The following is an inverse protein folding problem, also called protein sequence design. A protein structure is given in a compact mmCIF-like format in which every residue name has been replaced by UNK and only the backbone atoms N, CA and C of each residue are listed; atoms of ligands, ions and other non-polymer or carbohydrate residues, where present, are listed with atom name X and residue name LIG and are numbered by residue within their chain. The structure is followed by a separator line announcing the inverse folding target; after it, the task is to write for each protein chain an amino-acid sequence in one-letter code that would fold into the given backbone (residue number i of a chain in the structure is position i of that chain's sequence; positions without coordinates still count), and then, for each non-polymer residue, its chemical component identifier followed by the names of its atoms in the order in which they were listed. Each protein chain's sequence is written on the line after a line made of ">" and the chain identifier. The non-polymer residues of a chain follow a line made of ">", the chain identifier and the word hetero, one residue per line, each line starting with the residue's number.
data_IF_957861443503
#
_entry.id   IF_957861443503
#
_cell.length_a   1.000
_cell.length_b   1.000
_cell.length_c   1.000
_cell.angle_alpha   90.00
_cell.angle_beta   90.00
_cell.angle_gamma   90.00
#
_symmetry.space_group_name_H-M   'P 1'
#
loop_
_entity.id
_entity.type
_entity.pdbx_description
1 polymer ?
#
# COMPACT_ATOMS: atom_id res chain seq x y z
N UNK A 1 68.32 27.23 -37.45
CA UNK A 1 68.72 26.33 -37.38
C UNK A 1 69.40 25.92 -35.67
N UNK A 2 68.61 25.56 -35.09
CA UNK A 2 69.36 24.00 -34.67
C UNK A 2 67.83 22.91 -34.51
N UNK A 3 68.55 21.61 -34.35
CA UNK A 3 67.74 20.38 -34.39
C UNK A 3 67.00 19.90 -33.60
N UNK A 4 65.69 19.44 -33.41
CA UNK A 4 64.87 18.51 -32.44
C UNK A 4 65.60 17.06 -32.20
N UNK A 5 65.50 16.78 -30.74
CA UNK A 5 66.10 15.63 -30.46
C UNK A 5 64.56 14.62 -30.16
N UNK A 6 64.82 13.28 -30.77
CA UNK A 6 64.02 12.57 -31.57
C UNK A 6 62.96 11.93 -30.35
N UNK A 7 62.09 11.16 -30.51
CA UNK A 7 60.83 10.32 -29.90
C UNK A 7 61.32 9.09 -29.99
N UNK A 8 61.63 8.30 -28.82
CA UNK A 8 61.35 7.11 -28.80
C UNK A 8 60.20 6.48 -28.63
N UNK A 9 59.97 5.82 -29.83
CA UNK A 9 59.18 4.81 -30.31
C UNK A 9 58.82 3.36 -29.04
N UNK A 10 57.76 3.40 -28.23
CA UNK A 10 58.01 2.49 -27.10
C UNK A 10 57.50 1.42 -27.33
N UNK A 11 57.67 0.02 -27.60
CA UNK A 11 57.61 -0.96 -28.51
C UNK A 11 56.48 -1.98 -27.67
N UNK A 12 54.94 -2.42 -28.24
CA UNK A 12 53.96 -2.94 -27.72
C UNK A 12 54.27 -4.10 -27.30
N UNK A 13 55.27 -4.59 -27.38
CA UNK A 13 55.76 -6.40 -27.28
C UNK A 13 56.27 -6.30 -25.66
N UNK A 14 56.46 -4.98 -24.81
CA UNK A 14 56.85 -5.08 -23.18
C UNK A 14 55.71 -4.64 -22.25
N UNK A 15 55.09 -4.87 -22.40
CA UNK A 15 53.73 -5.25 -21.58
C UNK A 15 52.84 -6.59 -21.34
N UNK A 16 53.31 -7.34 -21.73
CA UNK A 16 52.57 -8.43 -21.38
C UNK A 16 53.23 -9.49 -20.33
N UNK A 17 54.43 -9.04 -19.55
CA UNK A 17 55.36 -9.80 -18.96
C UNK A 17 54.71 -9.60 -17.30
N UNK A 18 53.86 -9.35 -16.38
CA UNK A 18 53.81 -9.03 -15.01
C UNK A 18 52.26 -8.93 -14.28
N UNK A 19 51.79 -9.71 -14.93
CA UNK A 19 50.65 -10.43 -14.10
C UNK A 19 50.79 -11.46 -13.20
N UNK A 20 51.22 -11.34 -12.02
CA UNK A 20 51.17 -12.00 -11.13
C UNK A 20 49.98 -12.15 -10.66
N UNK A 21 49.14 -13.43 -10.33
CA UNK A 21 48.01 -13.72 -9.73
C UNK A 21 47.91 -13.31 -8.22
N UNK A 22 47.77 -12.39 -7.86
CA UNK A 22 47.01 -12.36 -7.08
C UNK A 22 45.81 -12.82 -6.62
N UNK A 23 45.85 -14.25 -6.03
CA UNK A 23 43.94 -14.77 -6.05
C UNK A 23 43.28 -13.84 -5.05
N UNK A 24 42.48 -12.94 -4.97
CA UNK A 24 41.52 -12.60 -4.31
C UNK A 24 40.13 -12.90 -4.44
N UNK A 25 40.74 -14.36 -3.11
CA UNK A 25 39.45 -14.74 -2.74
C UNK A 25 38.51 -13.35 -2.30
N UNK A 26 37.00 -13.43 -2.96
CA UNK A 26 36.02 -13.07 -2.59
C UNK A 26 35.45 -13.55 -2.06
N UNK A 27 35.34 -13.44 -0.56
CA UNK A 27 34.41 -13.99 0.64
C UNK A 27 33.48 -13.81 -0.09
N UNK A 28 32.11 -14.30 -0.50
CA UNK A 28 31.19 -14.14 -0.77
C UNK A 28 30.23 -13.91 0.60
N UNK A 29 30.15 -12.35 0.85
CA UNK A 29 29.17 -12.01 2.38
C UNK A 29 27.97 -13.27 1.85
N UNK A 30 27.29 -13.83 3.09
CA UNK A 30 26.04 -14.41 2.87
C UNK A 30 25.34 -13.50 2.39
N UNK A 31 24.79 -13.59 1.81
CA UNK A 31 23.09 -12.67 1.50
C UNK A 31 22.29 -12.90 2.19
N UNK A 32 21.97 -11.73 3.26
CA UNK A 32 21.25 -11.94 4.25
C UNK A 32 20.12 -12.97 4.00
N UNK A 33 19.88 -13.52 4.92
CA UNK A 33 18.94 -14.65 4.50
C UNK A 33 17.60 -14.13 4.73
N UNK A 34 16.63 -13.80 3.53
CA UNK A 34 15.34 -13.53 3.82
C UNK A 34 14.42 -14.17 4.76
N UNK A 35 14.44 -13.04 5.90
CA UNK A 35 13.51 -13.79 6.89
C UNK A 35 12.31 -14.89 6.00
N UNK A 36 12.46 -16.07 6.50
CA UNK A 36 10.88 -17.13 5.69
C UNK A 36 10.12 -16.54 6.06
N UNK A 37 8.98 -16.03 5.39
CA UNK A 37 7.76 -15.22 6.16
C UNK A 37 7.18 -15.95 7.42
N UNK A 38 6.81 -15.51 8.35
CA UNK A 38 6.78 -16.04 9.81
C UNK A 38 5.31 -16.41 9.50
N UNK A 39 4.96 -18.23 10.23
CA UNK A 39 3.39 -18.52 9.86
C UNK A 39 2.51 -17.80 9.85
N UNK A 40 1.69 -17.62 9.01
CA UNK A 40 -0.10 -16.45 9.26
C UNK A 40 -0.47 -16.76 10.93
N UNK A 41 -0.52 -15.57 11.47
CA UNK A 41 -1.05 -15.62 12.92
C UNK A 41 -2.23 -14.99 12.48
N UNK A 42 -3.19 -15.56 13.93
CA UNK A 42 -5.05 -15.67 13.84
C UNK A 42 -4.71 -14.37 15.15
N UNK A 43 -5.18 -13.06 14.70
CA UNK A 43 -5.84 -12.30 16.12
C UNK A 43 -7.45 -11.97 15.87
N UNK A 44 -8.06 -12.64 16.69
CA UNK A 44 -9.33 -12.93 16.88
C UNK A 44 -9.65 -11.66 17.73
N UNK A 45 -10.57 -10.78 16.96
CA UNK A 45 -11.87 -9.52 17.04
C UNK A 45 -12.53 -9.63 18.24
N UNK A 46 -13.58 -10.85 17.31
CA UNK A 46 -14.57 -11.22 18.23
C UNK A 46 -14.75 -12.92 17.39
N UNK A 47 -16.03 -13.56 18.07
CA UNK A 47 -16.23 -14.86 17.56
C UNK A 47 -16.07 -15.12 16.11
N UNK A 48 -16.60 -14.14 15.43
CA UNK A 48 -16.42 -14.25 14.03
C UNK A 48 -15.66 -13.34 13.05
N UNK A 49 -15.26 -12.60 13.79
CA UNK A 49 -14.05 -11.55 13.20
C UNK A 49 -12.73 -11.89 13.28
N UNK A 50 -12.34 -11.89 13.04
CA UNK A 50 -10.56 -11.88 13.13
C UNK A 50 -9.30 -11.00 12.18
N UNK A 51 -8.38 -10.81 12.57
CA UNK A 51 -6.95 -10.33 11.49
C UNK A 51 -5.68 -12.08 11.18
N UNK A 52 -6.16 -11.83 9.98
CA UNK A 52 -5.01 -12.82 9.72
C UNK A 52 -3.57 -11.90 9.39
N UNK A 53 -2.20 -11.80 9.91
CA UNK A 53 -1.10 -11.35 9.91
C UNK A 53 -0.22 -12.06 9.01
N UNK A 54 0.58 -11.37 8.12
CA UNK A 54 2.04 -12.77 8.21
C UNK A 54 2.14 -13.50 6.86
N UNK A 55 0.61 -12.65 6.05
CA UNK A 55 0.48 -12.76 4.71
C UNK A 55 0.84 -11.67 3.68
N UNK A 56 1.83 -10.24 4.10
CA UNK A 56 2.15 -9.63 3.15
C UNK A 56 1.27 -8.98 3.70
N UNK A 57 0.20 -8.03 4.21
CA UNK A 57 -0.67 -7.21 4.61
C UNK A 57 -1.52 -8.10 5.42
N UNK A 58 -2.36 -7.41 6.84
CA UNK A 58 -3.08 -8.05 6.91
C UNK A 58 -4.76 -8.21 6.16
N UNK A 59 -4.88 -9.68 7.00
CA UNK A 59 -6.79 -10.18 5.63
C UNK A 59 -7.51 -9.67 6.61
N UNK A 60 -8.36 -9.14 6.61
CA UNK A 60 -9.51 -9.34 7.77
C UNK A 60 -10.19 -10.69 7.40
N UNK A 61 -10.65 -11.52 7.89
CA UNK A 61 -11.34 -12.49 7.76
C UNK A 61 -12.72 -12.94 9.14
N UNK A 62 -13.68 -12.76 8.34
CA UNK A 62 -15.59 -12.77 8.98
C UNK A 62 -16.35 -14.16 8.27
N UNK A 63 -16.12 -14.64 9.51
CA UNK A 63 -16.75 -16.55 9.09
C UNK A 63 -17.86 -16.91 9.76
N UNK A 64 -18.95 -17.19 9.52
CA UNK A 64 -19.79 -17.95 10.40
C UNK A 64 -20.38 -19.01 9.65
N UNK A 65 -21.62 -20.06 9.96
CA UNK A 65 -21.99 -21.04 9.65
C UNK A 65 -22.68 -20.71 8.10
N UNK A 66 -22.91 -19.86 7.77
CA UNK A 66 -23.54 -19.23 6.44
C UNK A 66 -22.60 -18.67 5.42
N UNK A 67 -21.17 -18.12 5.86
CA UNK A 67 -20.80 -16.96 5.19
C UNK A 67 -19.15 -17.28 5.18
N UNK A 68 -18.56 -16.98 4.49
CA UNK A 68 -16.94 -16.72 4.43
C UNK A 68 -16.66 -15.09 3.74
N UNK A 69 -16.51 -13.92 4.42
CA UNK A 69 -16.39 -12.67 3.48
C UNK A 69 -14.82 -12.38 4.36
N UNK A 70 -13.91 -11.78 3.33
CA UNK A 70 -12.12 -11.49 3.22
C UNK A 70 -12.61 -10.11 2.77
N UNK A 71 -11.60 -9.44 3.55
CA UNK A 71 -10.92 -8.15 2.97
C UNK A 71 -9.05 -8.36 2.55
N UNK A 72 -9.19 -8.24 1.42
CA UNK A 72 -7.79 -8.46 1.17
C UNK A 72 -7.55 -9.83 0.84
N UNK A 73 -6.37 -10.52 0.09
CA UNK A 73 -5.93 -11.20 -0.19
C UNK A 73 -4.47 -11.91 0.50
N UNK A 74 -3.70 -10.86 -0.12
CA UNK A 74 -2.18 -10.88 1.00
C UNK A 74 -1.59 -11.08 -0.46
N UNK A 75 -0.24 -10.80 0.06
CA UNK A 75 1.04 -10.75 -1.44
C UNK A 75 1.37 -12.21 -2.07
N UNK A 76 2.08 -12.09 -3.14
CA UNK A 76 2.19 -13.36 -4.31
C UNK A 76 2.73 -14.72 -3.03
N UNK A 77 2.05 -15.40 -3.31
CA UNK A 77 2.90 -16.63 -2.97
C UNK A 77 2.07 -17.05 -1.82
N UNK A 78 1.52 -16.12 -0.42
CA UNK A 78 0.61 -16.30 0.57
C UNK A 78 -0.59 -17.28 0.38
N UNK A 79 -1.50 -17.12 -0.72
CA UNK A 79 -2.85 -17.86 -0.86
C UNK A 79 -2.99 -19.46 0.16
N UNK A 80 -1.87 -20.09 -0.54
CA UNK A 80 -1.84 -21.31 0.60
C UNK A 80 -2.12 -21.23 2.49
N UNK A 81 -1.59 -20.09 2.86
CA UNK A 81 -1.50 -19.42 4.34
C UNK A 81 -2.95 -19.10 4.22
N UNK A 82 -3.54 -18.45 3.53
CA UNK A 82 -4.27 -17.55 3.64
C UNK A 82 -5.95 -18.42 3.58
N UNK A 83 -5.72 -19.90 2.92
CA UNK A 83 -7.12 -20.79 2.86
C UNK A 83 -6.77 -21.56 3.97
N UNK A 84 -5.72 -21.95 4.44
CA UNK A 84 -5.40 -22.73 5.66
C UNK A 84 -6.38 -22.00 6.96
N UNK A 85 -5.81 -20.69 6.75
CA UNK A 85 -6.72 -19.88 7.81
C UNK A 85 -7.40 -19.84 8.02
N UNK A 86 -8.34 -19.93 6.89
CA UNK A 86 -10.02 -19.53 6.76
C UNK A 86 -10.51 -21.10 6.71
N UNK A 87 -9.88 -22.28 6.40
CA UNK A 87 -9.96 -23.64 6.59
C UNK A 87 -10.00 -23.41 8.66
N UNK A 88 -9.22 -23.36 8.97
CA UNK A 88 -8.96 -23.33 10.46
C UNK A 88 -10.05 -22.84 11.19
N UNK A 89 -10.62 -21.44 10.74
CA UNK A 89 -11.73 -20.93 11.14
C UNK A 89 -13.01 -20.51 10.85
N UNK A 90 -13.46 -21.45 9.74
CA UNK A 90 -14.63 -21.33 8.96
C UNK A 90 -14.82 -23.18 9.02
N UNK A 91 -13.90 -24.13 9.14
CA UNK A 91 -13.91 -25.43 8.52
C UNK A 91 -14.25 -25.82 6.92
N UNK A 92 -14.33 -24.45 6.66
CA UNK A 92 -14.19 -24.54 5.06
C UNK A 92 -12.99 -23.74 4.11
N UNK A 93 -12.56 -24.14 3.20
CA UNK A 93 -11.78 -23.17 2.13
C UNK A 93 -12.97 -22.36 1.12
N UNK A 94 -13.86 -22.03 1.21
CA UNK A 94 -14.99 -21.56 0.71
C UNK A 94 -14.73 -19.79 1.28
N UNK A 95 -14.46 -18.78 0.42
CA UNK A 95 -14.75 -17.62 0.48
C UNK A 95 -16.00 -17.17 -0.47
N UNK A 96 -17.07 -16.91 0.02
CA UNK A 96 -18.09 -16.21 -0.33
C UNK A 96 -17.87 -14.80 -1.17
N UNK A 97 -17.32 -14.03 -0.63
CA UNK A 97 -17.03 -12.43 -0.71
C UNK A 97 -15.38 -12.16 -0.42
N UNK A 98 -14.71 -11.19 -1.55
CA UNK A 98 -13.79 -10.70 -1.08
C UNK A 98 -13.86 -9.43 -1.65
N UNK A 99 -13.36 -8.44 -0.41
CA UNK A 99 -13.27 -7.05 -0.61
C UNK A 99 -11.69 -6.90 -0.97
N UNK A 100 -11.50 -6.04 -1.76
CA UNK A 100 -9.99 -5.37 -2.33
C UNK A 100 -10.21 -3.79 -1.54
N UNK A 101 -9.47 -3.82 -0.36
CA UNK A 101 -9.41 -2.43 -0.02
C UNK A 101 -8.64 -1.43 -1.13
N UNK A 102 -7.69 -1.92 -1.86
CA UNK A 102 -7.16 -1.14 -2.93
C UNK A 102 -6.31 -2.04 -4.17
N UNK A 103 -5.43 -1.39 -4.91
CA UNK A 103 -4.94 -2.63 -6.23
C UNK A 103 -3.85 -3.07 -5.59
N UNK A 104 -2.85 -2.75 -4.48
CA UNK A 104 -1.38 -2.95 -4.69
C UNK A 104 -1.44 -4.36 -4.54
N UNK A 105 -0.44 -5.14 -4.98
CA UNK A 105 -0.47 -6.63 -5.15
C UNK A 105 0.15 -7.15 -3.80
N UNK A 106 0.93 -6.32 -2.87
CA UNK A 106 0.54 -7.05 -1.58
C UNK A 106 -0.58 -7.22 -0.32
N UNK A 107 -1.95 -6.63 -1.35
CA UNK A 107 -3.22 -6.59 -1.28
C UNK A 107 -4.27 -7.96 -1.60
N UNK A 108 -3.64 -7.83 -3.06
CA UNK A 108 -4.54 -7.99 -4.19
C UNK A 108 -3.95 -9.56 -4.60
N UNK A 109 -2.90 -10.14 -4.18
CA UNK A 109 -2.03 -11.29 -5.04
C UNK A 109 -2.87 -12.76 -4.58
N UNK A 110 -4.04 -12.84 -3.65
CA UNK A 110 -4.20 -13.83 -3.93
C UNK A 110 -5.58 -13.83 -4.45
N UNK A 111 -6.39 -13.18 -4.99
CA UNK A 111 -7.51 -12.82 -5.50
C UNK A 111 -7.59 -13.66 -6.82
N UNK A 112 -6.48 -14.51 -7.64
CA UNK A 112 -6.39 -14.97 -8.88
C UNK A 112 -6.97 -16.64 -8.22
N UNK A 113 -6.45 -17.09 -7.25
CA UNK A 113 -6.54 -18.32 -6.37
C UNK A 113 -7.83 -18.31 -5.62
N UNK A 114 -8.25 -17.06 -5.22
CA UNK A 114 -9.95 -17.38 -4.42
C UNK A 114 -11.16 -16.81 -5.25
N UNK A 115 -10.68 -16.45 -6.77
CA UNK A 115 -11.72 -16.26 -7.86
C UNK A 115 -11.96 -17.28 -8.14
N UNK A 116 -10.91 -18.41 -8.69
CA UNK A 116 -10.78 -19.22 -9.63
C UNK A 116 -12.03 -20.71 -8.29
N UNK A 117 -11.77 -20.48 -7.35
CA UNK A 117 -12.64 -21.14 -6.16
C UNK A 117 -14.09 -20.44 -6.09
N UNK A 118 -14.49 -19.44 -6.81
CA UNK A 118 -15.89 -18.84 -7.05
C UNK A 118 -16.07 -17.64 -5.82
N UNK A 119 -15.33 -17.15 -5.05
CA UNK A 119 -15.38 -15.90 -4.44
C UNK A 119 -15.62 -14.63 -5.48
N UNK A 120 -16.89 -14.06 -5.52
CA UNK A 120 -17.30 -12.79 -5.50
C UNK A 120 -16.48 -12.10 -4.73
N UNK A 121 -15.44 -10.81 -5.94
CA UNK A 121 -14.37 -10.19 -5.35
C UNK A 121 -15.19 -8.80 -5.48
N UNK A 122 -15.48 -8.38 -4.76
CA UNK A 122 -15.66 -6.82 -4.70
C UNK A 122 -14.72 -5.67 -4.62
N UNK A 123 -14.91 -4.01 -5.40
CA UNK A 123 -13.55 -3.29 -5.50
C UNK A 123 -14.26 -1.74 -5.94
N UNK A 124 -13.79 -1.78 -5.83
CA UNK A 124 -13.93 0.14 -6.64
C UNK A 124 -13.52 0.16 -8.02
N UNK A 125 -14.20 0.90 -9.02
CA UNK A 125 -14.07 0.77 -10.42
C UNK A 125 -12.67 0.50 -10.67
N UNK A 126 -11.51 1.72 -9.92
CA UNK A 126 -10.11 1.80 -10.44
C UNK A 126 -9.76 0.96 -10.36
N UNK A 127 -10.06 0.15 -9.18
CA UNK A 127 -9.27 -0.86 -8.63
C UNK A 127 -9.15 -2.17 -9.98
N UNK A 128 -10.47 -2.42 -10.33
CA UNK A 128 -10.47 -2.97 -11.22
C UNK A 128 -9.73 -2.48 -12.44
N UNK A 129 -10.01 -1.43 -13.05
CA UNK A 129 -9.06 -0.97 -13.99
C UNK A 129 -7.22 -0.85 -14.00
N UNK A 130 -7.07 -0.92 -12.72
CA UNK A 130 -5.59 -0.99 -12.30
C UNK A 130 -5.45 -2.46 -12.68
N UNK A 131 -6.14 -3.62 -12.20
CA UNK A 131 -6.18 -4.88 -11.92
C UNK A 131 -5.88 -5.74 -13.52
N UNK A 132 -7.22 -5.20 -14.67
CA UNK A 132 -7.34 -5.64 -15.83
C UNK A 132 -6.34 -5.23 -16.81
N UNK A 133 -5.85 -4.18 -16.97
CA UNK A 133 -4.44 -3.53 -17.66
C UNK A 133 -3.34 -3.08 -17.06
N UNK A 134 -2.68 -3.53 -18.32
CA UNK A 134 -1.02 -3.06 -17.54
C UNK A 134 -0.77 -1.32 -17.31
N UNK A 135 0.25 -1.57 -16.62
CA UNK A 135 0.00 -0.21 -15.35
C UNK A 135 2.02 0.21 -15.33
N UNK A 136 2.37 1.51 -15.83
CA UNK A 136 3.68 1.53 -15.51
C UNK A 136 4.43 1.90 -13.91
N UNK A 137 5.00 1.39 -13.85
CA UNK A 137 5.42 1.24 -11.93
C UNK A 137 6.44 2.20 -11.95
N UNK A 138 6.95 3.56 -11.78
CA UNK A 138 7.86 4.46 -12.04
C UNK A 138 8.84 3.92 -11.29
N UNK A 139 8.82 3.68 -9.93
CA UNK A 139 10.13 3.35 -8.77
C UNK A 139 10.65 2.26 -9.33
N UNK A 140 10.17 1.21 -10.04
CA UNK A 140 10.81 0.37 -10.57
C UNK A 140 11.10 0.69 -12.13
N UNK A 141 10.99 1.12 -13.46
CA UNK A 141 10.76 1.29 -14.21
C UNK A 141 10.58 0.13 -15.25
N UNK A 142 9.25 0.07 -14.77
CA UNK A 142 8.80 -1.70 -15.47
C UNK A 142 7.19 -1.32 -15.38
N UNK A 143 7.20 -2.30 -16.95
CA UNK A 143 4.98 -2.13 -16.68
C UNK A 143 4.91 -3.25 -15.64
N UNK A 144 4.10 -3.36 -14.96
CA UNK A 144 2.92 -4.44 -14.07
C UNK A 144 2.36 -4.75 -15.24
N UNK A 145 2.21 -6.67 -15.50
CA UNK A 145 1.13 -6.92 -16.47
C UNK A 145 -0.10 -6.89 -15.54
N UNK A 146 -1.22 -7.04 -16.61
CA UNK A 146 -2.73 -6.85 -15.79
C UNK A 146 -2.67 -8.50 -15.13
N UNK A 147 -3.72 -8.39 -14.42
CA UNK A 147 -3.48 -9.80 -13.18
C UNK A 147 -4.30 -11.05 -14.62
N UNK A 148 -4.68 -12.35 -14.09
CA UNK A 148 -5.23 -13.04 -14.43
C UNK A 148 -6.61 -12.77 -14.43
N UNK A 149 -8.00 -13.12 -15.33
CA UNK A 149 -9.11 -12.99 -15.21
C UNK A 149 -10.37 -13.49 -14.16
N UNK A 150 -9.15 -14.38 -13.43
CA UNK A 150 -9.95 -14.85 -12.35
C UNK A 150 -9.50 -13.66 -11.08
N UNK A 151 -8.59 -12.75 -11.18
CA UNK A 151 -8.20 -12.11 -10.13
C UNK A 151 -8.96 -10.51 -9.83
N UNK A 152 -9.78 -10.30 -11.52
CA UNK A 152 -10.18 -9.35 -11.04
C UNK A 152 -11.93 -9.17 -10.45
N UNK A 153 -11.80 -8.08 -9.85
CA UNK A 153 -13.53 -7.45 -9.18
C UNK A 153 -14.71 -8.14 -10.03
N UNK A 154 -15.51 -9.05 -9.43
CA UNK A 154 -16.41 -9.15 -10.31
C UNK A 154 -17.97 -8.46 -10.37
N UNK A 155 -17.54 -7.82 -8.89
CA UNK A 155 -18.57 -6.66 -8.32
C UNK A 155 -18.10 -4.96 -8.13
N UNK A 156 -18.15 -4.45 -8.50
CA UNK A 156 -17.75 -2.78 -9.39
C UNK A 156 -18.49 -1.59 -8.81
N UNK A 157 -18.08 -1.00 -8.17
CA UNK A 157 -19.27 0.24 -7.81
C UNK A 157 -18.02 1.37 -7.97
N UNK A 158 -18.46 3.04 -7.97
CA UNK A 158 -17.79 4.31 -8.03
C UNK A 158 -18.03 4.56 -6.62
N UNK A 159 -19.25 4.87 -5.91
CA UNK A 159 -19.56 5.72 -4.53
C UNK A 159 -19.39 4.75 -3.23
N UNK A 160 -19.98 4.20 -3.14
CA UNK A 160 -20.51 2.99 -2.19
C UNK A 160 -21.73 2.01 -2.30
N UNK A 161 -21.73 0.75 -1.62
CA UNK A 161 -22.48 0.04 -1.58
C UNK A 161 -22.77 -0.75 0.03
N UNK A 162 -23.70 -2.01 -0.13
CA UNK A 162 -23.94 -2.59 1.11
C UNK A 162 -24.07 -4.42 0.59
N UNK A 163 -23.91 -5.02 1.35
CA UNK A 163 -24.03 -6.29 1.64
C UNK A 163 -24.25 -7.30 2.73
N UNK A 164 -25.92 -7.40 2.38
CA UNK A 164 -26.85 -7.85 3.86
C UNK A 164 -26.42 -9.29 3.93
N UNK A 165 -25.93 -9.83 5.25
CA UNK A 165 -25.61 -11.13 5.35
C UNK A 165 -26.57 -12.05 6.32
N UNK A 166 -27.92 -10.98 6.44
CA UNK A 166 -29.12 -10.88 7.62
C UNK A 166 -28.42 -11.01 8.93
N UNK A 167 -27.39 -11.44 9.63
CA UNK A 167 -26.51 -11.13 10.69
C UNK A 167 -25.79 -9.92 10.78
N UNK A 168 -25.20 -9.77 9.56
CA UNK A 168 -23.96 -8.67 9.55
C UNK A 168 -24.70 -7.81 8.66
N UNK A 169 -24.58 -6.36 8.70
CA UNK A 169 -24.42 -5.45 7.53
C UNK A 169 -22.90 -5.31 7.13
N UNK A 170 -22.90 -5.16 6.12
CA UNK A 170 -21.34 -4.89 5.66
C UNK A 170 -21.68 -3.87 4.81
N UNK A 171 -21.04 -2.42 5.07
CA UNK A 171 -21.39 -0.98 4.08
C UNK A 171 -19.64 -1.39 3.81
N UNK A 172 -19.67 -0.57 2.38
CA UNK A 172 -18.34 -0.14 1.94
C UNK A 172 -18.61 0.96 0.86
N UNK A 173 -17.53 1.64 1.11
CA UNK A 173 -17.78 2.99 -0.09
C UNK A 173 -16.04 3.72 -0.29
N UNK A 174 -16.12 3.87 -1.38
CA UNK A 174 -15.11 5.09 -2.04
C UNK A 174 -14.56 5.84 -0.67
N UNK A 175 -13.19 5.72 -0.80
CA UNK A 175 -12.18 6.89 -0.07
C UNK A 175 -11.15 7.63 -1.06
N UNK A 176 -11.41 8.71 -1.37
CA UNK A 176 -11.45 9.74 -2.53
C UNK A 176 -9.87 9.64 -2.31
N UNK A 177 -8.92 8.97 -3.29
CA UNK A 177 -7.83 9.06 -3.17
C UNK A 177 -6.53 9.21 -2.51
N UNK A 178 -6.92 8.65 -0.75
CA UNK A 178 -6.03 8.10 -0.01
C UNK A 178 -4.78 8.42 0.08
N UNK A 179 -4.94 6.97 -0.27
CA UNK A 179 -3.72 6.03 -0.23
C UNK A 179 -3.25 5.50 -2.38
N UNK A 180 -4.21 5.11 -2.83
CA UNK A 180 -4.51 4.97 -4.27
C UNK A 180 -5.33 5.79 -4.73
N UNK A 181 -5.93 5.77 -5.89
CA UNK A 181 -7.16 6.24 -6.74
C UNK A 181 -8.01 4.83 -6.28
N UNK A 182 -8.13 4.17 -5.93
CA UNK A 182 -9.02 3.08 -6.05
C UNK A 182 -9.79 2.55 -4.18
N UNK A 183 -9.08 3.27 -3.39
CA UNK A 183 -9.04 2.65 -2.20
C UNK A 183 -10.54 2.77 -1.63
N UNK A 184 -11.18 1.73 -0.78
CA UNK A 184 -12.07 2.18 0.17
C UNK A 184 -12.26 1.32 1.38
N UNK A 185 -12.78 1.73 2.23
CA UNK A 185 -13.22 1.02 3.53
C UNK A 185 -14.19 -0.25 3.35
N UNK A 186 -13.84 -0.76 4.67
CA UNK A 186 -15.18 -1.84 4.64
C UNK A 186 -15.95 -2.20 5.93
N UNK A 187 -16.54 -1.76 6.48
CA UNK A 187 -17.67 -1.41 7.38
C UNK A 187 -18.45 -3.05 8.05
N UNK A 188 -17.96 -3.56 9.26
CA UNK A 188 -18.95 -4.84 9.64
C UNK A 188 -19.57 -3.48 10.47
N UNK A 189 -20.56 -3.66 10.57
CA UNK A 189 -21.81 -2.95 11.36
C UNK A 189 -21.99 -3.43 12.77
N UNK A 190 -22.37 -4.27 12.49
CA UNK A 190 -23.14 -4.63 13.86
C UNK A 190 -21.57 -5.16 15.07
N UNK A 191 -20.35 -5.59 13.92
CA UNK A 191 -19.05 -6.25 14.68
C UNK A 191 -18.63 -4.62 15.08
N UNK A 192 -18.94 -3.77 14.68
CA UNK A 192 -17.80 -2.21 14.35
C UNK A 192 -16.82 -1.91 14.72
N UNK A 193 -16.22 -2.87 13.35
CA UNK A 193 -14.70 -2.95 12.73
C UNK A 193 -15.11 -1.96 11.95
N UNK A 194 -14.11 -1.43 10.89
CA UNK A 194 -13.40 -0.82 9.59
C UNK A 194 -12.43 -1.37 9.41
N UNK A 195 -12.66 -1.62 8.43
CA UNK A 195 -11.13 -2.19 7.36
C UNK A 195 -10.91 -0.93 6.51
N UNK A 196 -9.49 -0.65 6.09
CA UNK A 196 -9.32 0.57 5.98
C UNK A 196 -8.18 0.70 4.80
N UNK A 197 -8.12 -0.39 4.76
CA UNK A 197 -6.17 -0.60 4.00
C UNK A 197 -5.69 0.41 4.23
N UNK A 198 -4.61 0.68 3.60
CA UNK A 198 -3.42 1.84 3.33
C UNK A 198 -3.73 3.33 4.04
N UNK A 199 -5.16 3.30 4.06
CA UNK A 199 -5.68 4.91 4.31
C UNK A 199 -5.39 5.10 6.21
N UNK A 200 -5.02 4.44 6.80
CA UNK A 200 -4.28 4.19 8.16
C UNK A 200 -3.18 3.79 8.14
N UNK A 201 -1.93 4.20 9.17
CA UNK A 201 -0.73 3.72 8.45
C UNK A 201 0.03 3.45 10.54
N UNK A 202 -0.77 2.60 11.15
CA UNK A 202 0.36 3.07 12.77
C UNK A 202 1.58 2.12 12.59
N UNK A 203 1.89 1.56 11.66
CA UNK A 203 3.04 0.80 11.83
C UNK A 203 4.55 1.42 11.00
N UNK A 204 3.97 2.08 9.64
CA UNK A 204 5.23 2.77 9.21
C UNK A 204 4.66 4.27 9.01
N UNK A 205 5.53 5.25 8.19
CA UNK A 205 5.33 6.35 7.80
C UNK A 205 4.25 6.33 6.65
N UNK A 206 3.28 7.16 7.05
CA UNK A 206 1.95 7.63 6.08
C UNK A 206 2.46 7.25 4.26
N UNK A 207 1.80 6.41 3.38
CA UNK A 207 2.44 6.31 2.45
C UNK A 207 1.44 7.00 1.33
N UNK A 208 1.90 7.74 0.33
CA UNK A 208 1.04 8.08 -0.55
C UNK A 208 1.66 7.73 -1.91
N UNK A 209 1.05 6.72 -2.80
CA UNK A 209 1.05 6.45 -4.25
C UNK A 209 0.58 7.78 -4.95
N UNK A 210 1.44 8.54 -5.24
CA UNK A 210 0.90 9.92 -6.29
C UNK A 210 1.09 9.28 -7.72
N UNK A 211 1.75 8.63 -8.04
CA UNK A 211 1.31 7.95 -9.05
C UNK A 211 0.23 7.28 -9.55
N UNK A 212 0.05 6.49 -8.47
CA UNK A 212 -1.05 5.43 -8.60
C UNK A 212 -2.81 6.64 -8.06
N UNK A 213 -2.35 7.98 -8.05
CA UNK A 213 -3.52 9.11 -7.75
C UNK A 213 -4.07 8.91 -6.36
N UNK A 214 -3.20 8.73 -5.41
CA UNK A 214 -3.14 8.97 -4.01
C UNK A 214 -2.44 10.22 -3.64
N UNK A 215 -3.02 11.30 -2.55
CA UNK A 215 -2.62 12.17 -2.12
C UNK A 215 -3.19 12.67 -1.23
N UNK A 216 -2.29 13.52 -0.08
CA UNK A 216 -2.22 14.15 0.97
C UNK A 216 -4.15 14.70 1.68
N UNK A 217 -4.45 15.11 0.52
CA UNK A 217 -5.50 16.13 0.75
C UNK A 217 -6.73 14.95 0.59
N UNK A 218 -6.72 14.13 -0.26
CA UNK A 218 -7.49 12.93 -0.47
C UNK A 218 -7.31 12.44 0.84
N UNK A 219 -6.27 11.85 1.56
CA UNK A 219 -6.56 11.24 2.48
C UNK A 219 -6.43 12.43 4.09
N UNK A 220 -6.56 13.22 4.03
CA UNK A 220 -6.90 13.92 5.33
C UNK A 220 -8.86 13.55 4.87
N UNK A 221 -9.06 14.01 3.72
CA UNK A 221 -10.75 13.61 3.76
C UNK A 221 -11.81 12.48 4.24
N UNK A 222 -10.46 11.55 3.50
CA UNK A 222 -10.73 10.17 3.99
C UNK A 222 -10.93 9.68 5.45
N UNK A 223 -9.53 10.26 6.09
CA UNK A 223 -9.45 10.05 7.46
C UNK A 223 -11.02 10.45 8.21
N UNK A 224 -11.38 12.12 7.56
CA UNK A 224 -12.60 12.38 8.52
C UNK A 224 -13.96 11.91 7.97
N UNK A 225 -13.68 11.25 7.10
CA UNK A 225 -14.61 10.34 6.80
C UNK A 225 -14.81 8.98 7.38
N UNK A 226 -13.49 8.41 7.49
CA UNK A 226 -13.62 6.82 8.69
C UNK A 226 -14.16 7.78 10.42
N UNK A 227 -13.67 8.91 10.53
CA UNK A 227 -14.09 9.19 11.88
C UNK A 227 -15.55 9.11 12.22
N UNK A 228 -15.99 9.70 10.81
CA UNK A 228 -17.55 10.64 10.91
C UNK A 228 -18.02 8.61 10.84
N UNK A 229 -18.17 7.88 10.08
CA UNK A 229 -18.74 6.95 10.18
C UNK A 229 -18.46 5.78 11.66
N UNK A 230 -17.52 6.11 12.55
CA UNK A 230 -17.11 5.56 13.76
C UNK A 230 -17.50 6.23 15.40
N UNK A 231 -17.49 5.40 16.11
CA UNK A 231 -17.52 5.49 17.60
C UNK A 231 -16.80 5.41 18.56
N UNK A 232 -16.78 5.85 19.37
CA UNK A 232 -15.67 5.40 20.90
C UNK A 232 -15.21 3.67 20.55
N UNK A 233 -15.97 2.75 20.18
CA UNK A 233 -15.89 1.82 20.31
C UNK A 233 -15.69 1.19 19.17
N UNK A 234 -15.03 1.96 18.38
CA UNK A 234 -15.17 1.41 16.53
C UNK A 234 -13.78 1.19 16.81
N UNK A 235 -13.15 -0.14 15.81
CA UNK A 235 -12.19 -0.47 15.75
C UNK A 235 -11.88 -0.78 14.00
N UNK A 236 -10.57 -0.14 14.05
CA UNK A 236 -10.15 -0.14 12.41
C UNK A 236 -8.88 -1.22 12.18
N UNK A 237 -8.93 -1.67 11.56
CA UNK A 237 -8.01 -2.56 10.85
C UNK A 237 -7.05 -1.78 9.44
N UNK A 238 -5.93 -1.84 9.74
CA UNK A 238 -4.86 -1.22 8.70
C UNK A 238 -4.45 -2.36 8.03
N UNK A 239 -3.80 -2.32 6.46
CA UNK A 239 -3.14 -2.67 6.16
C UNK A 239 -1.83 -3.59 7.08
N UNK A 240 -1.20 -2.62 7.30
CA UNK A 240 0.26 -3.59 8.27
C UNK A 240 -0.35 -2.52 9.60
N UNK A 241 -0.01 -3.67 10.76
CA UNK A 241 0.11 -3.25 11.89
C UNK A 241 -0.98 -3.85 12.70
N UNK A 242 -1.27 -3.33 13.97
CA UNK A 242 -2.00 -3.53 15.20
C UNK A 242 -2.97 -2.75 14.61
N UNK A 243 -4.52 -3.85 15.12
CA UNK A 243 -5.91 -2.96 15.11
C UNK A 243 -5.78 -1.69 15.88
N UNK A 244 -6.56 -0.72 15.53
CA UNK A 244 -6.26 0.50 16.08
C UNK A 244 -7.72 1.02 16.39
N UNK A 245 -7.81 1.94 17.71
CA UNK A 245 -8.97 2.72 17.98
C UNK A 245 -8.83 3.82 16.86
N UNK A 246 -10.33 4.89 17.52
CA UNK A 246 -10.70 6.11 16.92
C UNK A 246 -9.49 6.65 17.55
N UNK A 247 -9.23 6.77 18.44
CA UNK A 247 -8.24 8.36 18.95
C UNK A 247 -6.87 8.47 17.85
N UNK A 248 -6.38 7.06 17.96
CA UNK A 248 -5.44 6.43 16.90
C UNK A 248 -5.75 7.41 15.58
N UNK A 249 -7.02 7.13 14.57
CA UNK A 249 -6.89 7.77 13.55
C UNK A 249 -7.06 9.02 13.67
N UNK A 250 -8.37 9.77 14.90
CA UNK A 250 -7.94 10.98 14.38
C UNK A 250 -6.11 11.77 14.88
N UNK A 251 -5.51 11.03 16.01
CA UNK A 251 -4.38 12.02 15.78
C UNK A 251 -3.40 11.35 14.18
N UNK A 252 -3.86 10.58 13.64
CA UNK A 252 -3.58 10.48 12.13
C UNK A 252 -3.82 11.76 11.02
N UNK A 253 -5.08 11.76 11.76
CA UNK A 253 -5.92 12.96 11.26
C UNK A 253 -5.36 14.36 11.11
N UNK A 254 -5.02 14.26 11.86
CA UNK A 254 -4.69 15.98 12.60
C UNK A 254 -3.16 16.27 12.47
N UNK A 255 -2.03 14.66 12.32
CA UNK A 255 -0.47 14.85 11.57
C UNK A 255 -0.94 15.03 9.94
N UNK A 256 -2.29 14.21 9.58
CA UNK A 256 -2.00 14.73 7.66
C UNK A 256 -2.59 16.04 7.59
N UNK A 257 -3.57 16.47 8.18
CA UNK A 257 -3.86 18.01 8.42
C UNK A 257 -2.72 18.70 8.33
N UNK A 258 -2.02 18.93 9.80
CA UNK A 258 -1.09 19.75 9.98
C UNK A 258 0.26 19.46 8.67
N UNK A 259 -0.09 18.43 8.00
CA UNK A 259 1.35 18.32 6.46
C UNK A 259 0.90 18.91 5.51
N UNK A 260 -0.87 18.64 5.41
CA UNK A 260 -1.22 19.47 3.82
C UNK A 260 -1.18 20.73 4.21
N UNK A 261 -1.59 21.18 5.25
CA UNK A 261 -1.23 23.13 5.79
C UNK A 261 -0.24 23.54 5.60
N UNK A 262 1.11 22.70 5.94
CA UNK A 262 2.81 23.04 6.35
C UNK A 262 3.36 22.69 4.02
N UNK A 263 2.43 22.26 3.71
CA UNK A 263 2.70 21.80 2.05
C UNK A 263 1.90 22.78 1.61
N UNK A 264 0.51 23.49 1.63
CA UNK A 264 0.13 24.09 0.69
C UNK A 264 0.26 25.32 0.55
N UNK A 265 0.68 25.94 1.60
CA UNK A 265 2.13 27.48 1.58
C UNK A 265 3.38 27.14 1.58
N UNK A 266 3.95 26.11 1.54
CA UNK A 266 5.37 25.85 0.72
C UNK A 266 5.49 25.63 -0.60
N UNK A 267 4.43 24.49 -0.86
CA UNK A 267 4.25 24.44 -2.59
C UNK A 267 4.25 25.72 -3.25
N UNK A 268 2.82 26.47 -2.51
CA UNK A 268 3.10 27.89 -3.67
C UNK A 268 4.19 29.08 -3.20
N UNK A 269 4.72 28.43 -2.23
CA UNK A 269 6.20 29.52 -2.72
C UNK A 269 7.12 28.99 -3.18
N UNK A 270 6.80 27.72 -3.83
CA UNK A 270 8.06 27.45 -4.65
C UNK A 270 8.64 26.44 -4.00
N UNK A 271 9.07 26.16 -2.29
CA UNK A 271 10.07 25.63 -1.64
C UNK A 271 9.99 24.07 -2.17
N UNK A 272 11.09 23.59 -2.53
CA UNK A 272 11.32 22.27 -2.67
C UNK A 272 10.70 21.38 -1.26
N UNK A 273 11.08 19.80 -1.39
CA UNK A 273 10.29 18.82 0.05
C UNK A 273 12.14 18.77 0.76
N UNK A 274 13.02 19.17 -0.39
CA UNK A 274 14.12 18.81 0.75
C UNK A 274 14.32 20.47 1.76
N UNK A 275 14.13 21.49 0.66
CA UNK A 275 14.14 22.77 1.44
C UNK A 275 13.34 22.58 2.96
N UNK A 276 12.10 21.92 2.54
CA UNK A 276 11.35 21.77 3.64
C UNK A 276 11.34 20.88 4.93
N UNK A 277 12.35 19.79 4.75
CA UNK A 277 12.91 18.80 5.49
C UNK A 277 14.01 19.93 6.46
N UNK A 278 15.18 20.37 5.31
CA UNK A 278 16.12 20.88 5.82
C UNK A 278 15.97 22.16 7.16
N UNK A 279 14.73 22.58 6.54
CA UNK A 279 14.56 23.86 7.50
C UNK A 279 13.93 23.19 9.19
N UNK A 280 13.73 22.35 9.10
CA UNK A 280 12.97 21.20 10.48
C UNK A 280 11.76 21.92 10.57
N UNK A 281 10.79 22.10 10.08
CA UNK A 281 9.88 22.75 10.07
C UNK A 281 8.88 21.69 9.96
N UNK A 282 9.49 19.83 9.77
CA UNK A 282 8.44 18.67 10.16
C UNK A 282 8.34 18.83 11.84
N UNK A 283 9.64 19.37 12.08
CA UNK A 283 10.08 19.01 14.08
C UNK A 283 8.47 19.60 14.91
N UNK A 284 7.48 20.58 13.97
CA UNK A 284 5.88 20.88 14.91
C UNK A 284 5.58 20.31 14.61
N UNK A 285 5.33 18.72 13.97
CA UNK A 285 4.41 17.75 13.63
C UNK A 285 4.26 16.95 15.12
N UNK A 286 3.09 16.15 15.36
CA UNK A 286 3.18 15.54 16.16
C UNK A 286 4.20 13.77 16.27
N UNK A 287 4.18 13.46 15.34
CA UNK A 287 4.45 12.38 14.71
C UNK A 287 6.30 12.41 14.16
N UNK A 288 7.29 11.87 15.01
CA UNK A 288 8.19 11.90 13.74
C UNK A 288 8.33 10.92 12.86
N UNK A 289 8.96 10.98 11.49
CA UNK A 289 8.90 9.81 10.43
C UNK A 289 9.89 9.47 10.59
N UNK A 290 9.82 8.08 9.84
CA UNK A 290 11.13 7.08 9.47
C UNK A 290 12.01 7.92 8.35
N UNK A 291 11.57 7.70 7.65
CA UNK A 291 11.62 8.36 6.33
C UNK A 291 11.04 10.00 5.85
N UNK A 292 11.46 11.01 6.34
CA UNK A 292 10.73 12.29 6.07
C UNK A 292 10.63 12.82 4.83
N UNK A 293 11.84 12.35 3.68
CA UNK A 293 12.35 12.52 3.28
C UNK A 293 11.43 12.22 1.60
N UNK A 294 11.37 10.65 2.03
CA UNK A 294 10.12 9.75 1.14
C UNK A 294 9.02 10.52 1.59
N UNK A 295 8.16 10.82 2.63
CA UNK A 295 6.79 11.03 2.75
C UNK A 295 6.73 12.50 2.30
N UNK A 296 7.52 13.37 2.25
CA UNK A 296 7.49 14.63 1.83
C UNK A 296 7.57 14.93 0.27
N UNK A 297 8.51 13.94 -0.41
CA UNK A 297 8.47 14.03 -1.94
C UNK A 297 7.35 13.48 -2.22
N UNK A 298 6.40 12.38 -1.92
CA UNK A 298 5.27 11.76 -2.18
C UNK A 298 4.25 12.69 -1.90
N UNK A 299 4.21 13.41 -0.85
CA UNK A 299 2.97 14.58 -0.31
C UNK A 299 3.19 15.56 -1.36
N UNK A 300 4.13 16.38 -1.60
CA UNK A 300 4.82 17.30 -2.38
C UNK A 300 4.19 17.21 -3.97
N UNK A 301 4.70 16.17 -4.22
CA UNK A 301 4.27 15.30 -5.83
C UNK A 301 2.98 15.45 -5.86
N UNK A 302 2.20 14.47 -5.15
CA UNK A 302 0.70 14.30 -5.08
C UNK A 302 -0.44 15.95 -4.75
N UNK A 303 0.18 16.66 -4.36
CA UNK A 303 -0.02 17.95 -4.51
C UNK A 303 0.13 19.03 -5.84
N UNK A 304 1.30 18.84 -6.64
CA UNK A 304 1.35 19.22 -7.56
C UNK A 304 0.40 19.11 -8.53
N UNK A 305 0.73 17.29 -8.41
CA UNK A 305 -0.18 16.47 -9.65
C UNK A 305 -1.54 16.77 -9.66
N UNK A 306 -1.94 16.93 -8.53
CA UNK A 306 -3.55 17.25 -7.92
C UNK A 306 -3.90 18.96 -8.59
N UNK A 307 -2.96 19.68 -8.16
CA UNK A 307 -3.65 21.00 -8.58
C UNK A 307 -3.78 20.91 -10.28
N UNK A 308 -2.65 20.51 -10.62
CA UNK A 308 -2.59 20.59 -12.06
C UNK A 308 -3.43 19.80 -12.74
N UNK A 309 -4.03 18.71 -13.00
CA UNK A 309 -5.32 17.84 -12.80
C UNK A 309 -6.15 18.85 -13.01
N UNK A 310 -6.80 19.96 -11.55
CA UNK A 310 -7.76 20.19 -11.63
C UNK A 310 -7.56 21.55 -12.58
N UNK A 311 -6.39 22.19 -13.05
CA UNK A 311 -6.18 23.44 -13.75
C UNK A 311 -6.54 23.31 -15.71
N UNK A 312 -6.34 21.71 -15.98
CA UNK A 312 -6.56 21.46 -17.51
C UNK A 312 -8.40 21.33 -17.17
N UNK A 313 -8.87 20.92 -16.18
CA UNK A 313 -10.86 20.82 -16.35
C UNK A 313 -11.14 22.40 -16.15
N UNK A 314 -10.33 23.46 -16.13
CA UNK A 314 -11.06 24.81 -16.05
C UNK A 314 -10.28 25.82 -17.36
N UNK A 315 -9.81 24.74 -18.35
CA UNK A 315 -9.86 25.33 -20.16
C UNK A 315 -10.86 25.00 -20.90
#
# INVERSE_FOLDING_TARGET
>A
MPRSPGGTCLNRRAVLGGLAAAGAAATLAPLPLRAQPAAPGIAAINPRLAVVTGLGGNVVVRSDDASVVLVDSGAAGQADGLLEAVRDRAGSVRVDTLFNTHWHLDQVSGNAELGELGAEIVAHEKTHARLATPYYLPTEDRYQPALPAAAHPTRRFFDDGALDLGNELIRYGYLLEAHTDGDIYVRFENDNVIAAGDAISPLYDPELDWYGGGWVGGRVDSLSLLLDLSDDATRFVPSYGPVVDRSYVQSEHDLMLGLFDLLFDRVRAGESAEDIVVSGRLDALPRRFDDPMKLLYAAHKSMWAHYNTLSHDIV
#
